data_IF_275770613056
#
_entry.id   IF_275770613056
#
_cell.length_a   1.000
_cell.length_b   1.000
_cell.length_c   1.000
_cell.angle_alpha   90.00
_cell.angle_beta   90.00
_cell.angle_gamma   90.00
#
_symmetry.space_group_name_H-M   'P 1'
#
loop_
_entity.id
_entity.type
_entity.pdbx_description
1 polymer ?
#
# COMPACT_ATOMS: atom_id res chain seq x y z
N UNK A 1 4.00 14.98 -7.66
CA UNK A 1 4.40 16.83 -8.46
C UNK A 1 3.04 17.03 -9.12
N UNK A 2 2.68 18.40 -9.29
CA UNK A 2 1.22 18.46 -9.78
C UNK A 2 2.08 19.37 -11.19
N UNK A 3 1.35 18.44 -12.30
CA UNK A 3 0.84 18.91 -13.77
C UNK A 3 -0.07 20.26 -13.42
N UNK A 4 0.26 21.12 -14.53
CA UNK A 4 -0.41 22.54 -14.99
C UNK A 4 -1.76 21.88 -15.58
N UNK A 5 -3.12 22.31 -15.37
CA UNK A 5 -4.05 22.19 -15.95
C UNK A 5 -4.12 22.08 -17.55
N UNK A 6 -3.85 21.03 -17.88
CA UNK A 6 -4.47 20.95 -19.49
C UNK A 6 -5.23 21.99 -19.33
N UNK A 7 -5.69 22.85 -20.45
CA UNK A 7 -6.58 23.68 -21.15
C UNK A 7 -7.73 22.50 -21.23
N UNK A 8 -9.01 23.62 -21.01
CA UNK A 8 -10.24 22.41 -20.82
C UNK A 8 -10.48 22.36 -22.53
N UNK A 9 -10.82 21.28 -23.42
CA UNK A 9 -11.40 21.51 -24.51
C UNK A 9 -12.33 21.95 -24.77
N UNK A 10 -13.43 22.93 -23.64
CA UNK A 10 -14.57 24.11 -23.82
C UNK A 10 -13.42 25.31 -24.49
N UNK A 11 -11.84 25.32 -24.22
CA UNK A 11 -11.02 26.62 -24.55
C UNK A 11 -10.52 26.01 -26.09
N UNK A 12 -11.03 25.49 -27.29
CA UNK A 12 -10.39 24.97 -28.41
C UNK A 12 -11.88 25.28 -29.05
N UNK A 13 -11.66 26.35 -29.47
CA UNK A 13 -12.77 26.73 -30.64
C UNK A 13 -13.96 26.49 -31.44
N UNK A 14 -15.18 26.74 -30.64
CA UNK A 14 -16.24 26.56 -31.56
C UNK A 14 -16.98 25.33 -31.65
N UNK A 15 -16.34 24.48 -30.96
CA UNK A 15 -17.14 23.02 -30.58
C UNK A 15 -17.92 22.91 -29.30
N UNK A 16 -19.03 23.17 -29.32
CA UNK A 16 -20.48 22.69 -28.75
C UNK A 16 -19.56 22.00 -27.22
N UNK A 17 -20.22 22.17 -25.98
CA UNK A 17 -19.80 21.03 -24.94
C UNK A 17 -19.73 19.54 -24.96
N UNK A 18 -18.62 19.36 -25.80
CA UNK A 18 -17.88 18.05 -25.38
C UNK A 18 -17.53 17.70 -24.20
N UNK A 19 -19.05 17.31 -23.40
CA UNK A 19 -18.75 16.82 -22.35
C UNK A 19 -17.53 15.62 -22.29
N UNK A 20 -16.48 15.78 -22.55
CA UNK A 20 -15.64 14.03 -22.65
C UNK A 20 -15.89 13.30 -21.09
N UNK A 21 -16.69 12.97 -21.34
CA UNK A 21 -17.10 11.85 -19.65
C UNK A 21 -15.53 11.84 -19.13
N UNK A 22 -15.91 12.48 -18.35
CA UNK A 22 -14.29 12.69 -17.43
C UNK A 22 -14.45 10.59 -16.84
N UNK A 23 -14.00 10.33 -18.21
CA UNK A 23 -13.02 8.98 -17.81
C UNK A 23 -11.52 9.50 -16.98
N UNK A 24 -11.77 9.34 -15.84
CA UNK A 24 -10.36 9.92 -14.51
C UNK A 24 -9.82 8.12 -15.42
N UNK A 25 -9.19 8.06 -16.20
CA UNK A 25 -7.80 7.35 -16.61
C UNK A 25 -7.03 7.35 -15.62
N UNK A 26 -6.85 7.07 -14.94
CA UNK A 26 -5.42 7.11 -14.15
C UNK A 26 -4.43 6.43 -14.68
N UNK A 27 -3.98 6.77 -15.28
CA UNK A 27 -2.15 6.17 -15.72
C UNK A 27 -1.11 6.50 -14.54
N UNK A 28 -1.20 4.94 -14.48
CA UNK A 28 0.23 4.62 -13.44
C UNK A 28 1.94 3.79 -14.32
N UNK A 29 2.68 4.05 -14.19
CA UNK A 29 3.75 3.58 -14.15
C UNK A 29 4.52 2.87 -13.00
N UNK A 30 4.68 1.73 -12.69
CA UNK A 30 5.62 0.76 -11.88
C UNK A 30 6.55 0.79 -12.05
N UNK A 31 7.74 1.62 -11.11
CA UNK A 31 9.11 1.35 -11.88
C UNK A 31 9.80 0.46 -10.38
N UNK A 32 10.64 -0.59 -10.97
CA UNK A 32 11.80 -1.13 -10.28
C UNK A 32 12.50 0.22 -10.15
N UNK A 33 13.54 -0.19 -8.71
CA UNK A 33 14.58 0.65 -8.56
C UNK A 33 15.51 1.24 -9.58
N UNK A 34 16.34 0.12 -9.95
CA UNK A 34 16.98 0.26 -11.53
C UNK A 34 16.31 1.48 -12.58
N UNK A 35 15.48 1.95 -12.45
CA UNK A 35 14.45 2.36 -13.78
C UNK A 35 14.32 3.82 -13.14
N UNK A 36 14.70 3.90 -11.54
CA UNK A 36 14.51 5.33 -10.72
C UNK A 36 15.67 5.73 -10.57
N UNK A 37 16.78 5.29 -10.58
CA UNK A 37 18.23 5.69 -10.79
C UNK A 37 18.88 4.20 -11.08
N UNK A 38 20.44 5.31 -11.37
CA UNK A 38 21.48 4.53 -11.65
C UNK A 38 22.25 3.90 -10.49
N UNK A 39 22.25 4.65 -9.33
CA UNK A 39 23.04 4.60 -7.93
C UNK A 39 21.71 3.33 -6.90
N UNK A 40 21.51 2.17 -7.71
CA UNK A 40 20.28 1.61 -6.96
C UNK A 40 21.23 0.85 -6.23
N UNK A 41 22.62 0.18 -6.61
CA UNK A 41 23.54 -0.55 -5.91
C UNK A 41 23.99 -0.23 -4.48
N UNK A 42 24.02 1.21 -4.48
CA UNK A 42 24.46 1.89 -3.52
C UNK A 42 23.60 2.14 -2.43
N UNK A 43 22.26 2.20 -2.96
CA UNK A 43 21.30 2.74 -1.88
C UNK A 43 20.76 1.02 -1.37
N UNK A 44 21.21 -0.19 -2.43
CA UNK A 44 20.52 -1.01 -1.39
C UNK A 44 22.19 -0.99 -0.48
N UNK A 45 22.92 -1.33 -1.17
CA UNK A 45 24.16 -1.52 0.15
C UNK A 45 23.99 -0.68 1.13
N UNK A 46 23.81 0.73 1.52
CA UNK A 46 23.76 1.25 2.39
C UNK A 46 22.26 1.03 3.20
N UNK A 47 21.05 0.49 2.89
CA UNK A 47 20.20 -0.15 3.25
C UNK A 47 20.43 -1.24 4.25
N UNK A 48 21.12 -1.98 3.21
CA UNK A 48 21.35 -3.52 4.34
C UNK A 48 22.37 -3.52 5.63
N UNK A 49 23.08 -2.44 5.86
CA UNK A 49 23.84 -1.96 7.08
C UNK A 49 23.20 -1.25 8.18
N UNK A 50 21.97 -0.82 7.67
CA UNK A 50 20.87 -0.45 8.98
C UNK A 50 20.03 -1.07 10.01
N UNK A 51 20.47 -1.14 10.95
CA UNK A 51 20.33 -2.30 12.14
C UNK A 51 19.16 -2.07 12.40
N UNK A 52 18.11 -2.88 12.03
CA UNK A 52 16.38 -2.95 11.70
C UNK A 52 15.76 -2.56 13.80
N UNK A 53 16.70 -3.03 14.60
CA UNK A 53 16.95 -2.45 16.26
C UNK A 53 16.66 -1.11 16.52
N UNK A 54 17.52 -0.41 15.93
CA UNK A 54 17.23 1.45 15.82
C UNK A 54 16.43 1.80 15.47
N UNK A 55 15.57 1.06 14.23
CA UNK A 55 13.93 1.89 13.63
C UNK A 55 13.15 1.38 14.54
N UNK A 56 13.69 0.32 15.70
CA UNK A 56 11.77 0.35 16.24
C UNK A 56 11.81 0.81 17.91
N UNK A 57 10.72 1.07 18.84
CA UNK A 57 10.72 1.03 20.14
C UNK A 57 11.72 0.36 20.86
N UNK A 58 12.69 0.52 21.85
CA UNK A 58 13.41 0.28 22.37
C UNK A 58 12.68 -1.34 23.39
N UNK A 59 11.30 -1.08 23.27
CA UNK A 59 10.59 -2.35 24.40
C UNK A 59 9.81 -3.24 23.01
N UNK A 60 10.04 -2.70 22.06
CA UNK A 60 9.99 -3.98 21.06
C UNK A 60 9.85 -4.91 21.15
N UNK A 61 8.57 -6.22 20.65
CA UNK A 61 9.37 -7.48 21.12
C UNK A 61 9.96 -8.49 20.33
N UNK A 62 10.81 -9.12 20.83
CA UNK A 62 11.85 -9.75 19.58
C UNK A 62 10.93 -10.38 18.41
N UNK A 63 10.05 -10.92 18.55
CA UNK A 63 9.37 -11.36 17.48
C UNK A 63 9.20 -10.38 16.55
N UNK A 64 8.56 -8.96 16.57
CA UNK A 64 8.58 -7.95 15.72
C UNK A 64 9.65 -7.79 15.38
N UNK A 65 11.39 -7.61 15.85
CA UNK A 65 12.18 -7.62 15.22
C UNK A 65 12.74 -8.38 13.96
N UNK A 66 12.13 -9.92 15.02
CA UNK A 66 12.73 -10.80 13.68
C UNK A 66 11.64 -10.61 12.19
N UNK A 67 10.50 -10.25 12.65
CA UNK A 67 9.24 -10.26 11.68
C UNK A 67 10.16 -9.02 10.24
N UNK A 68 10.71 -8.10 10.85
CA UNK A 68 10.88 -6.96 10.48
C UNK A 68 12.19 -7.21 9.90
N UNK A 69 13.13 -7.59 10.31
CA UNK A 69 14.43 -8.22 9.60
C UNK A 69 14.16 -9.48 8.36
N UNK A 70 13.27 -9.93 8.81
CA UNK A 70 12.75 -10.96 7.74
C UNK A 70 12.00 -10.23 6.30
N UNK A 71 11.28 -9.11 6.87
CA UNK A 71 10.75 -8.37 5.37
C UNK A 71 11.77 -7.58 5.10
N UNK A 72 12.65 -6.89 6.03
CA UNK A 72 13.74 -6.38 4.82
C UNK A 72 14.99 -6.92 4.46
N UNK A 73 14.58 -8.21 4.33
CA UNK A 73 15.95 -8.97 3.60
C UNK A 73 14.76 -9.62 2.75
N UNK A 74 13.79 -10.10 2.35
CA UNK A 74 12.77 -9.96 1.01
C UNK A 74 12.86 -8.75 0.26
N UNK A 75 12.59 -7.28 0.99
CA UNK A 75 12.68 -5.89 0.49
C UNK A 75 13.53 -5.54 -0.19
N UNK A 76 14.91 -6.20 0.23
CA UNK A 76 15.98 -5.98 -0.49
C UNK A 76 15.79 -6.52 -1.89
N UNK A 77 15.91 -8.16 -1.79
CA UNK A 77 15.60 -8.91 -2.73
C UNK A 77 14.95 -8.48 -4.01
N UNK A 78 13.72 -7.76 -3.52
CA UNK A 78 12.77 -7.19 -4.33
C UNK A 78 13.27 -5.60 -5.15
N UNK A 79 13.96 -4.85 -4.44
CA UNK A 79 14.98 -3.72 -4.65
C UNK A 79 15.47 -4.01 -5.80
N UNK A 80 16.48 -5.14 -5.74
CA UNK A 80 17.52 -5.70 -6.63
C UNK A 80 16.55 -6.37 -7.83
N UNK A 81 15.59 -6.22 -7.59
CA UNK A 81 14.79 -7.52 -8.83
C UNK A 81 14.19 -5.84 -10.25
N UNK A 82 14.97 -6.13 -11.11
CA UNK A 82 14.16 -5.84 -13.03
C UNK A 82 12.77 -5.71 -12.38
N UNK A 83 12.20 -6.70 -12.00
CA UNK A 83 10.48 -6.79 -12.11
C UNK A 83 9.83 -6.51 -11.23
N UNK A 84 10.23 -6.45 -10.22
CA UNK A 84 9.51 -5.67 -8.60
C UNK A 84 9.42 -4.19 -8.73
N UNK A 85 8.72 -3.78 -8.88
CA UNK A 85 8.39 -2.33 -8.52
C UNK A 85 8.26 -1.57 -6.90
N UNK A 86 9.13 -0.21 -7.16
CA UNK A 86 9.44 0.07 -6.11
C UNK A 86 8.45 1.40 -5.44
N UNK A 87 8.26 2.16 -6.61
CA UNK A 87 8.26 3.40 -7.34
C UNK A 87 6.66 3.51 -7.38
N UNK A 88 5.61 4.05 -7.82
CA UNK A 88 4.59 4.54 -8.22
C UNK A 88 4.80 5.92 -8.94
N UNK A 89 4.76 5.82 -10.32
CA UNK A 89 4.52 6.88 -10.69
C UNK A 89 2.87 7.31 -11.15
N UNK A 90 1.26 8.33 -10.89
CA UNK A 90 0.65 8.39 -11.10
C UNK A 90 0.23 9.34 -11.59
N UNK A 91 -0.37 9.26 -12.41
CA UNK A 91 -1.43 10.12 -13.00
C UNK A 91 -2.42 10.39 -13.77
N UNK A 92 -3.47 10.89 -11.75
CA UNK A 92 -4.91 10.34 -11.41
C UNK A 92 -6.13 11.74 -12.07
N UNK A 93 -5.54 11.07 -13.81
CA UNK A 93 -6.75 11.86 -14.70
C UNK A 93 -6.95 13.16 -14.02
N UNK A 94 -6.18 13.98 -13.90
CA UNK A 94 -6.30 15.51 -14.00
C UNK A 94 -5.18 16.11 -13.86
N UNK A 95 -4.53 17.43 -13.45
CA UNK A 95 -3.64 18.24 -13.45
C UNK A 95 -2.30 17.68 -12.96
N UNK A 96 -2.44 16.58 -11.95
CA UNK A 96 -1.09 16.05 -10.83
C UNK A 96 -0.29 14.44 -11.53
N UNK A 97 0.53 14.95 -11.42
CA UNK A 97 1.02 13.49 -11.15
C UNK A 97 1.85 13.38 -9.35
N UNK A 98 1.63 12.10 -9.05
CA UNK A 98 2.15 11.92 -7.85
C UNK A 98 3.00 10.89 -7.90
N UNK A 99 3.87 11.02 -7.02
CA UNK A 99 5.30 9.32 -6.94
C UNK A 99 4.75 9.34 -5.45
N UNK A 100 4.50 7.92 -5.22
CA UNK A 100 4.67 7.50 -4.37
C UNK A 100 5.47 5.87 -4.17
N UNK A 101 5.97 5.94 -3.02
CA UNK A 101 6.83 4.49 -2.74
C UNK A 101 5.65 3.44 -2.02
N UNK A 102 5.63 2.82 -3.38
CA UNK A 102 4.85 0.98 -2.71
C UNK A 102 5.69 0.36 -2.07
N UNK A 103 6.89 0.25 -1.83
CA UNK A 103 7.57 -0.52 -0.57
C UNK A 103 8.57 -0.64 0.07
N UNK A 104 8.05 0.68 0.66
CA UNK A 104 8.88 1.75 2.11
C UNK A 104 9.60 0.31 2.55
N UNK A 105 10.60 0.69 3.22
CA UNK A 105 11.46 -0.06 4.49
C UNK A 105 11.36 0.27 5.90
N UNK A 106 10.78 1.92 5.81
CA UNK A 106 10.01 2.29 6.96
C UNK A 106 8.93 1.63 7.27
N UNK A 107 8.63 1.20 8.48
CA UNK A 107 7.41 1.04 9.81
C UNK A 107 6.99 2.18 10.59
N UNK A 108 5.55 2.09 10.49
CA UNK A 108 4.68 2.44 11.78
C UNK A 108 4.22 1.83 12.72
N UNK A 109 3.09 2.37 13.29
CA UNK A 109 2.58 1.47 14.59
C UNK A 109 1.44 2.26 14.60
N UNK A 110 0.26 1.30 15.20
CA UNK A 110 -1.11 1.82 15.55
C UNK A 110 -1.34 1.08 16.91
N UNK A 111 -2.19 1.80 17.87
CA UNK A 111 -1.73 1.43 19.19
C UNK A 111 -2.89 2.42 19.77
N UNK A 112 -3.45 1.71 20.61
CA UNK A 112 -4.98 1.60 21.67
C UNK A 112 -4.51 2.95 22.07
N UNK A 113 -4.92 3.75 22.11
CA UNK A 113 -5.39 4.43 23.23
C UNK A 113 -6.18 4.62 25.06
N UNK A 114 -4.39 4.22 25.20
CA UNK A 114 -4.60 3.64 26.85
C UNK A 114 -5.42 4.36 27.92
N UNK A 115 -5.38 5.33 27.62
CA UNK A 115 -5.88 6.73 28.64
C UNK A 115 -7.30 6.82 28.14
N UNK A 116 -8.28 6.48 27.32
CA UNK A 116 -9.43 6.32 26.51
C UNK A 116 -9.25 5.51 25.45
N UNK A 117 -9.60 4.06 25.66
CA UNK A 117 -10.15 3.21 24.79
C UNK A 117 -11.15 3.92 23.95
N UNK A 118 -11.96 4.37 24.27
CA UNK A 118 -13.27 4.85 23.49
C UNK A 118 -12.87 5.91 22.19
N UNK A 119 -11.54 6.58 22.20
CA UNK A 119 -11.24 7.64 21.57
C UNK A 119 -10.41 7.01 20.49
N UNK A 120 -10.40 7.87 19.25
CA UNK A 120 -9.42 7.13 17.89
C UNK A 120 -8.18 6.47 18.48
N UNK A 121 -7.49 5.56 17.98
CA UNK A 121 -6.15 4.93 18.19
C UNK A 121 -4.91 5.91 17.63
N UNK A 122 -3.74 5.86 18.42
CA UNK A 122 -2.96 6.18 18.24
C UNK A 122 -1.82 5.67 16.95
N UNK A 123 -2.02 7.14 16.07
CA UNK A 123 -1.61 6.31 14.89
C UNK A 123 0.27 7.18 14.39
N UNK A 124 0.97 6.57 14.29
CA UNK A 124 2.35 6.75 13.70
C UNK A 124 2.99 5.71 12.30
N UNK A 125 2.90 6.65 11.52
CA UNK A 125 3.21 6.17 10.22
C UNK A 125 4.96 6.39 10.09
N UNK A 126 5.46 6.52 10.80
CA UNK A 126 7.04 6.29 10.70
C UNK A 126 7.59 6.60 9.00
N UNK A 127 7.12 7.77 8.68
CA UNK A 127 7.12 7.98 7.85
C UNK A 127 8.93 8.40 7.79
N UNK A 128 9.60 7.46 6.58
CA UNK A 128 11.01 7.70 6.84
C UNK A 128 11.83 7.73 7.88
N UNK A 129 11.28 6.72 8.79
CA UNK A 129 12.39 6.39 9.98
C UNK A 129 13.13 5.44 9.35
N UNK A 130 13.02 4.43 8.26
CA UNK A 130 14.55 4.24 7.43
C UNK A 130 14.52 5.17 6.32
N UNK A 131 15.77 5.47 6.70
CA UNK A 131 16.54 6.71 6.02
C UNK A 131 16.50 6.42 4.58
N UNK A 132 16.77 5.11 3.85
CA UNK A 132 17.02 4.81 2.57
C UNK A 132 15.37 4.98 2.05
N UNK A 133 14.43 5.14 2.82
CA UNK A 133 13.16 5.66 1.87
C UNK A 133 13.09 7.07 1.30
N UNK A 134 13.85 7.75 1.99
CA UNK A 134 13.59 9.58 1.93
C UNK A 134 15.23 8.89 0.45
N UNK A 135 16.24 7.99 0.31
CA UNK A 135 16.94 8.77 -1.04
C UNK A 135 16.42 8.11 -2.16
N UNK A 136 15.33 6.93 -1.80
CA UNK A 136 14.16 6.75 -3.38
C UNK A 136 13.79 7.38 -3.60
N UNK A 137 12.79 7.66 -2.73
CA UNK A 137 12.32 9.41 -2.68
C UNK A 137 12.61 10.39 -3.39
N UNK A 138 13.52 10.59 -3.25
CA UNK A 138 14.83 12.26 -3.64
C UNK A 138 15.33 11.52 -5.35
N UNK A 139 15.50 10.29 -5.71
CA UNK A 139 15.81 9.69 -6.60
C UNK A 139 14.55 9.37 -7.42
N UNK A 140 13.20 9.05 -7.16
CA UNK A 140 12.22 9.21 -7.97
C UNK A 140 11.92 10.81 -7.74
N UNK A 141 11.81 11.60 -7.48
CA UNK A 141 11.56 12.94 -7.39
C UNK A 141 12.60 13.74 -8.85
N UNK A 142 13.84 13.49 -8.67
CA UNK A 142 14.53 13.55 -9.70
C UNK A 142 14.06 12.57 -11.24
N UNK A 143 13.85 11.68 -11.08
CA UNK A 143 13.34 10.65 -12.42
C UNK A 143 11.68 11.32 -13.19
N UNK A 144 11.24 11.71 -12.25
CA UNK A 144 9.60 12.45 -12.60
C UNK A 144 10.49 13.86 -13.20
N UNK A 145 11.35 14.99 -12.81
CA UNK A 145 11.74 15.65 -13.10
C UNK A 145 12.41 15.78 -14.43
N UNK A 146 13.01 14.58 -14.64
CA UNK A 146 13.71 13.90 -16.17
C UNK A 146 12.66 13.92 -17.07
N UNK A 147 11.48 12.84 -16.71
CA UNK A 147 10.14 12.91 -17.39
C UNK A 147 9.53 13.80 -18.17
N UNK A 148 9.20 15.04 -17.05
CA UNK A 148 8.53 16.23 -17.16
C UNK A 148 9.45 17.02 -17.90
N UNK A 149 10.48 17.19 -18.16
CA UNK A 149 11.47 17.78 -19.18
C UNK A 149 11.67 17.20 -20.27
N UNK A 150 10.91 15.84 -20.24
CA UNK A 150 10.80 15.47 -22.08
C UNK A 150 9.76 16.54 -22.61
N UNK A 151 9.63 16.45 -24.49
CA UNK A 151 9.46 17.39 -25.30
C UNK A 151 7.91 17.22 -25.10
N UNK A 152 7.55 15.71 -25.09
CA UNK A 152 5.49 15.64 -25.36
C UNK A 152 5.15 16.20 -23.82
N UNK A 153 5.60 15.76 -22.89
CA UNK A 153 5.33 16.65 -20.99
C UNK A 153 5.13 18.16 -21.33
N UNK A 154 6.44 18.75 -22.37
CA UNK A 154 6.92 20.61 -22.60
C UNK A 154 5.71 20.76 -23.24
N UNK A 155 5.37 19.95 -24.44
CA UNK A 155 4.37 20.24 -25.20
C UNK A 155 2.93 20.54 -24.35
N UNK A 156 2.43 19.87 -23.78
CA UNK A 156 1.15 19.90 -22.91
C UNK A 156 1.65 20.70 -21.82
N UNK A 157 2.72 21.47 -21.20
CA UNK A 157 2.73 22.39 -20.47
C UNK A 157 2.66 21.75 -19.43
N UNK A 158 3.46 20.88 -19.18
CA UNK A 158 4.20 20.43 -17.61
C UNK A 158 5.11 21.13 -16.83
N UNK A 159 4.51 21.29 -16.20
CA UNK A 159 5.68 21.90 -14.73
C UNK A 159 5.25 21.16 -13.19
N UNK A 160 6.80 21.79 -13.05
CA UNK A 160 6.73 21.57 -11.29
C UNK A 160 5.61 22.68 -10.64
N UNK A 161 5.13 22.41 -9.86
CA UNK A 161 4.71 22.96 -8.55
C UNK A 161 5.72 23.12 -7.17
N UNK A 162 5.77 21.54 -6.77
CA UNK A 162 6.58 21.46 -5.53
C UNK A 162 7.53 20.14 -5.70
N UNK A 163 8.72 20.17 -5.07
CA UNK A 163 9.49 21.55 -4.39
C UNK A 163 9.49 22.51 -5.23
N UNK A 164 9.74 22.60 -6.65
CA UNK A 164 9.98 23.80 -7.50
C UNK A 164 11.52 23.46 -7.77
N UNK A 165 11.40 23.70 -9.18
CA UNK A 165 13.10 23.03 -9.77
C UNK A 165 14.29 24.11 -8.99
N UNK A 166 14.05 25.57 -8.68
CA UNK A 166 15.17 25.95 -7.97
C UNK A 166 15.89 25.19 -6.47
N UNK A 167 15.02 24.07 -6.22
CA UNK A 167 15.28 23.27 -5.34
C UNK A 167 15.99 21.72 -6.08
N UNK A 168 17.75 22.12 -5.88
CA UNK A 168 18.16 21.23 -7.03
C UNK A 168 18.82 20.05 -6.09
N UNK A 169 19.54 20.37 -5.07
CA UNK A 169 20.47 19.42 -4.33
C UNK A 169 19.61 18.30 -3.57
N UNK A 170 20.51 17.08 -3.67
CA UNK A 170 19.64 16.08 -2.81
C UNK A 170 19.48 16.48 -1.56
N UNK A 171 20.21 16.77 -1.08
CA UNK A 171 19.66 17.44 0.59
C UNK A 171 18.61 18.12 0.86
N UNK A 172 18.49 19.34 -0.18
CA UNK A 172 17.21 20.12 -0.02
C UNK A 172 15.79 19.49 -1.04
N UNK A 173 16.19 18.73 -1.83
CA UNK A 173 14.77 18.16 -2.49
C UNK A 173 14.61 16.53 -1.56
N UNK A 174 15.74 16.12 -0.71
CA UNK A 174 14.82 15.35 0.58
C UNK A 174 14.67 16.07 1.62
N UNK A 175 15.11 17.65 2.22
CA UNK A 175 14.38 18.12 2.96
C UNK A 175 13.12 18.85 2.62
N UNK A 176 12.97 18.88 1.12
CA UNK A 176 11.39 19.63 0.47
C UNK A 176 10.22 17.98 0.95
N UNK A 177 10.62 16.91 0.54
CA UNK A 177 10.20 16.23 0.65
C UNK A 177 9.53 15.25 1.92
N UNK A 178 10.61 15.61 2.95
CA UNK A 178 9.93 15.55 4.32
C UNK A 178 8.82 15.93 4.80
N UNK A 179 9.11 17.62 4.39
CA UNK A 179 8.22 18.52 4.58
C UNK A 179 6.67 18.56 4.37
N UNK A 180 6.92 17.77 2.94
CA UNK A 180 5.34 17.39 1.85
C UNK A 180 4.72 16.72 1.39
N UNK A 181 5.63 15.41 1.71
CA UNK A 181 5.30 13.98 1.88
C UNK A 181 4.07 13.67 2.66
N UNK A 182 3.23 13.23 2.20
CA UNK A 182 1.91 12.72 2.85
C UNK A 182 2.26 11.08 3.25
N UNK A 183 2.10 10.96 4.73
CA UNK A 183 2.34 9.32 5.28
C UNK A 183 1.92 8.41 4.60
N UNK A 184 0.51 8.22 3.56
CA UNK A 184 0.10 7.41 3.67
C UNK A 184 -1.04 7.89 2.52
N UNK A 185 -1.25 7.42 1.43
CA UNK A 185 -2.22 7.60 0.29
C UNK A 185 -3.49 6.43 0.32
N UNK A 186 -4.39 6.89 1.65
CA UNK A 186 -4.85 5.84 2.45
C UNK A 186 -4.39 4.36 2.19
N UNK A 187 -3.49 4.26 2.55
CA UNK A 187 -3.33 2.44 1.79
C UNK A 187 -2.57 2.00 3.39
N UNK A 188 -2.77 1.87 4.61
CA UNK A 188 -1.94 1.55 5.41
C UNK A 188 -2.39 0.17 5.52
N UNK A 189 -1.58 -0.67 6.09
CA UNK A 189 -1.27 -2.71 5.89
C UNK A 189 -0.72 -2.63 7.20
N UNK A 190 -0.64 -3.75 7.16
CA UNK A 190 0.35 -4.70 7.73
C UNK A 190 0.17 -4.81 9.37
N UNK A 191 -0.49 -4.41 10.02
CA UNK A 191 -0.81 -3.98 11.57
C UNK A 191 -1.12 -5.11 12.38
N UNK A 192 -1.90 -6.36 11.57
CA UNK A 192 -2.27 -7.49 11.77
C UNK A 192 -1.71 -8.00 10.80
N UNK A 193 -0.52 -8.12 10.69
CA UNK A 193 0.06 -9.56 9.78
C UNK A 193 -0.14 -10.86 9.57
N UNK A 194 -0.44 -11.44 8.57
CA UNK A 194 -0.41 -12.75 8.41
C UNK A 194 1.05 -13.35 8.06
N UNK A 195 1.54 -13.55 9.59
CA UNK A 195 3.24 -14.10 9.79
C UNK A 195 2.75 -15.05 10.76
N UNK A 196 4.09 -16.24 10.93
CA UNK A 196 4.10 -16.67 12.03
C UNK A 196 4.48 -15.94 13.18
N UNK A 197 3.83 -16.44 14.16
CA UNK A 197 4.19 -16.11 15.76
C UNK A 197 5.58 -15.58 16.05
N UNK A 198 6.67 -16.56 15.22
CA UNK A 198 7.66 -16.40 15.55
C UNK A 198 7.94 -14.87 15.20
N UNK A 199 7.31 -14.24 14.03
CA UNK A 199 8.32 -13.13 13.63
C UNK A 199 6.75 -12.34 13.90
N UNK A 200 6.52 -12.31 14.87
CA UNK A 200 5.28 -11.07 15.11
C UNK A 200 3.89 -11.46 14.24
N UNK A 201 3.27 -12.05 13.91
CA UNK A 201 2.26 -12.41 13.36
C UNK A 201 0.77 -12.23 13.97
N UNK A 202 0.01 -11.87 13.81
CA UNK A 202 -1.31 -12.02 14.28
C UNK A 202 -2.16 -13.03 13.77
N UNK A 203 -2.37 -12.86 12.64
CA UNK A 203 -3.55 -14.26 12.50
C UNK A 203 -2.45 -14.71 11.31
N UNK A 204 -3.51 -16.43 11.48
CA UNK A 204 -2.63 -17.41 10.39
C UNK A 204 -3.20 -17.45 9.26
N UNK A 205 -2.90 -18.34 8.32
CA UNK A 205 -3.07 -18.27 7.12
C UNK A 205 -4.68 -18.70 6.26
N UNK A 206 -5.42 -19.26 7.76
CA UNK A 206 -6.87 -18.73 7.48
C UNK A 206 -7.20 -17.83 8.02
N UNK A 207 -6.90 -16.58 8.48
CA UNK A 207 -6.82 -15.38 9.18
C UNK A 207 -7.29 -15.48 10.49
N UNK A 208 -7.15 -16.37 11.34
CA UNK A 208 -7.94 -16.49 12.74
C UNK A 208 -6.56 -15.83 13.60
N UNK A 209 -7.04 -15.15 14.77
CA UNK A 209 -6.22 -14.11 15.44
C UNK A 209 -5.51 -15.34 16.58
N UNK A 210 -4.69 -15.21 16.33
CA UNK A 210 -3.70 -15.96 17.37
C UNK A 210 -3.99 -15.80 19.17
N UNK A 211 -3.88 -16.82 19.85
CA UNK A 211 -4.54 -16.69 21.14
C UNK A 211 -5.91 -16.89 21.71
N UNK A 212 -7.05 -16.21 20.05
CA UNK A 212 -8.13 -15.92 20.16
C UNK A 212 -9.04 -16.84 19.52
N UNK A 213 -10.42 -17.35 20.24
CA UNK A 213 -11.25 -18.28 19.66
C UNK A 213 -12.46 -17.65 19.06
N UNK A 214 -12.72 -17.91 17.41
CA UNK A 214 -13.65 -17.43 16.91
C UNK A 214 -13.62 -16.20 16.39
N UNK A 215 -11.82 -15.41 16.87
CA UNK A 215 -12.11 -14.16 15.34
C UNK A 215 -11.05 -14.15 14.55
N UNK A 216 -11.56 -13.44 13.35
CA UNK A 216 -10.64 -13.18 11.98
C UNK A 216 -10.53 -12.13 11.99
N UNK A 217 -9.05 -11.66 11.38
CA UNK A 217 -9.19 -10.03 10.70
C UNK A 217 -9.03 -10.49 9.18
N UNK A 218 -9.96 -9.41 8.51
CA UNK A 218 -10.20 -9.77 7.02
C UNK A 218 -10.03 -8.36 6.53
N UNK A 219 -9.24 -7.44 6.35
CA UNK A 219 -8.85 -6.21 6.05
C UNK A 219 -7.45 -6.10 5.36
N UNK A 220 -6.93 -4.85 4.83
CA UNK A 220 -5.29 -5.12 4.64
C UNK A 220 -4.33 -4.88 5.58
N UNK A 221 -4.90 -4.59 7.13
CA UNK A 221 -4.18 -5.12 8.29
C UNK A 221 -3.50 -6.57 8.41
N UNK A 222 -3.75 -7.61 7.25
CA UNK A 222 -3.30 -8.48 7.51
C UNK A 222 -1.97 -8.93 6.42
N UNK A 223 -1.48 -8.07 5.45
CA UNK A 223 -0.61 -8.66 4.41
C UNK A 223 0.43 -8.34 5.14
N UNK A 224 1.46 -8.95 4.65
CA UNK A 224 2.43 -9.20 5.37
C UNK A 224 3.50 -8.14 5.19
N UNK A 225 3.33 -7.45 3.77
CA UNK A 225 3.80 -6.70 3.77
C UNK A 225 2.97 -5.68 2.57
N UNK A 226 3.52 -4.35 2.47
CA UNK A 226 2.73 -3.44 1.20
C UNK A 226 2.79 -4.01 -0.04
N UNK A 227 1.09 -4.60 -0.47
CA UNK A 227 1.39 -5.25 -1.83
C UNK A 227 1.66 -3.93 -3.41
N UNK A 228 2.20 -4.87 -4.17
CA UNK A 228 3.05 -3.60 -5.34
C UNK A 228 1.77 -2.73 -6.16
N UNK A 229 1.06 -2.30 -5.92
CA UNK A 229 -0.19 -1.50 -6.12
C UNK A 229 -1.58 -1.06 -5.16
N UNK A 230 -2.64 -1.06 -5.66
CA UNK A 230 -3.53 0.30 -4.64
C UNK A 230 -4.28 -1.49 -4.11
N UNK A 231 -4.56 -1.16 -2.87
CA UNK A 231 -4.89 -2.45 -2.08
C UNK A 231 -6.15 -2.60 -1.98
N UNK A 232 -7.23 -2.16 -2.80
CA UNK A 232 -8.50 -2.37 -2.81
C UNK A 232 -9.03 -3.94 -2.89
N UNK A 233 -8.63 -3.87 -4.85
CA UNK A 233 -8.59 -5.18 -5.34
C UNK A 233 -7.87 -6.46 -4.24
N UNK A 234 -6.75 -6.49 -3.90
CA UNK A 234 -6.25 -7.63 -2.75
C UNK A 234 -7.45 -7.36 -1.64
N UNK A 235 -7.83 -6.67 -1.06
CA UNK A 235 -8.26 -6.45 -0.23
C UNK A 235 -9.81 -7.30 -0.50
N UNK A 236 -10.33 -6.86 -1.97
CA UNK A 236 -12.07 -7.62 -2.05
C UNK A 236 -11.91 -9.20 -2.19
N UNK A 237 -10.68 -9.16 -3.06
CA UNK A 237 -9.98 -10.77 -3.00
C UNK A 237 -9.91 -11.85 -1.74
N UNK A 238 -9.40 -11.30 -0.85
CA UNK A 238 -9.47 -11.48 0.69
C UNK A 238 -10.72 -11.69 1.57
N UNK A 239 -11.18 -10.71 0.91
CA UNK A 239 -13.12 -10.68 1.84
C UNK A 239 -13.62 -12.00 1.17
N UNK A 240 -13.62 -11.95 -0.04
CA UNK A 240 -14.63 -12.85 -1.32
C UNK A 240 -13.88 -14.08 -0.93
N UNK A 241 -12.56 -14.63 -0.92
CA UNK A 241 -12.28 -15.77 -0.40
C UNK A 241 -12.64 -16.37 1.54
N UNK A 242 -12.39 -15.40 1.82
CA UNK A 242 -13.20 -15.74 3.73
C UNK A 242 -14.84 -16.24 3.51
N UNK A 243 -15.76 -15.00 2.55
CA UNK A 243 -16.95 -15.05 2.67
C UNK A 243 -17.42 -16.70 1.92
N UNK A 244 -16.45 -17.13 0.91
CA UNK A 244 -16.91 -18.45 0.15
C UNK A 244 -16.62 -19.87 1.25
N UNK A 245 -15.64 -19.46 2.02
CA UNK A 245 -15.34 -20.12 2.88
C UNK A 245 -16.36 -20.61 4.35
N UNK A 246 -16.81 -19.22 4.53
CA UNK A 246 -17.65 -19.30 5.99
C UNK A 246 -18.72 -19.70 5.27
N UNK A 247 -19.82 -19.48 4.38
CA UNK A 247 -20.71 -19.64 3.79
C UNK A 247 -20.82 -21.15 3.75
N UNK A 248 -19.67 -21.78 3.28
CA UNK A 248 -19.58 -23.20 3.15
C UNK A 248 -19.77 -23.97 4.16
N UNK A 249 -19.47 -23.36 5.48
CA UNK A 249 -19.52 -24.24 6.64
C UNK A 249 -20.76 -23.90 7.46
N UNK A 250 -21.57 -22.83 6.83
CA UNK A 250 -22.71 -22.42 7.73
C UNK A 250 -24.25 -23.28 7.27
N UNK A 251 -23.64 -23.54 5.76
CA UNK A 251 -25.28 -24.02 5.16
C UNK A 251 -26.28 -22.86 4.87
N UNK A 252 -26.33 -21.90 5.46
CA UNK A 252 -27.08 -21.03 5.07
C UNK A 252 -26.65 -19.71 4.36
N UNK A 253 -27.61 -19.35 3.32
CA UNK A 253 -27.41 -18.73 2.12
C UNK A 253 -27.42 -19.23 0.78
N UNK A 254 -28.15 -19.72 0.25
CA UNK A 254 -28.65 -20.10 -1.38
C UNK A 254 -28.52 -18.37 -2.11
N UNK A 255 -27.28 -18.07 -1.79
CA UNK A 255 -26.98 -16.93 -2.89
C UNK A 255 -26.13 -17.49 -3.71
N UNK A 256 -26.98 -17.48 -4.90
CA UNK A 256 -26.45 -17.39 -6.46
C UNK A 256 -25.29 -16.71 -6.98
N UNK A 257 -24.02 -17.24 -6.25
CA UNK A 257 -22.55 -16.39 -6.88
C UNK A 257 -23.11 -16.68 -8.33
N UNK A 258 -23.16 -15.49 -9.14
CA UNK A 258 -23.34 -15.62 -10.98
C UNK A 258 -21.68 -16.36 -11.10
N UNK A 259 -22.19 -17.79 -11.68
CA UNK A 259 -20.58 -18.51 -12.39
C UNK A 259 -20.00 -18.09 -13.20
N UNK A 260 -19.92 -16.88 -13.12
CA UNK A 260 -18.69 -16.41 -14.22
C UNK A 260 -17.52 -16.26 -13.84
N UNK A 261 -16.74 -16.17 -13.09
CA UNK A 261 -15.19 -16.58 -12.36
C UNK A 261 -14.93 -17.63 -11.62
N UNK A 262 -15.21 -18.78 -11.85
CA UNK A 262 -14.92 -19.86 -11.83
C UNK A 262 -13.51 -20.23 -12.62
N UNK A 263 -12.33 -20.47 -12.53
CA UNK A 263 -11.22 -20.93 -13.39
C UNK A 263 -11.66 -22.48 -13.81
N UNK A 264 -11.76 -22.67 -15.03
CA UNK A 264 -12.01 -24.41 -15.12
C UNK A 264 -10.85 -25.35 -14.53
N UNK A 265 -10.87 -26.25 -13.69
CA UNK A 265 -9.43 -27.54 -13.60
C UNK A 265 -9.11 -27.07 -12.57
N UNK A 266 -10.30 -26.81 -11.02
CA UNK A 266 -9.85 -27.71 -9.59
C UNK A 266 -10.62 -28.56 -8.76
N UNK A 267 -9.80 -29.59 -9.27
CA UNK A 267 -10.47 -30.51 -8.08
C UNK A 267 -10.45 -30.50 -7.07
N UNK A 268 -10.99 -30.18 -5.94
CA UNK A 268 -10.21 -30.16 -4.35
C UNK A 268 -11.05 -30.90 -3.68
N UNK A 269 -10.03 -32.13 -3.11
CA UNK A 269 -10.50 -32.89 -1.97
C UNK A 269 -10.97 -32.98 -0.98
N UNK A 270 -12.27 -33.31 -0.64
CA UNK A 270 -12.82 -32.98 0.42
C UNK A 270 -12.44 -33.71 1.89
N UNK A 271 -11.50 -33.59 2.92
CA UNK A 271 -11.19 -33.89 4.27
C UNK A 271 -12.00 -33.27 5.27
N UNK A 272 -12.84 -33.01 5.95
CA UNK A 272 -13.63 -32.55 6.95
C UNK A 272 -12.96 -31.80 8.18
N UNK A 273 -13.22 -30.29 8.64
CA UNK A 273 -13.23 -30.22 10.08
C UNK A 273 -14.26 -29.58 9.97
N UNK A 274 -15.40 -29.60 11.00
CA UNK A 274 -16.57 -28.33 10.91
C UNK A 274 -15.74 -27.69 12.32
N UNK A 275 -16.00 -26.16 12.29
CA UNK A 275 -15.84 -25.51 12.75
C UNK A 275 -16.89 -23.95 12.58
N UNK A 276 -17.81 -23.54 13.83
CA UNK A 276 -19.12 -23.33 13.62
C UNK A 276 -18.97 -21.54 13.50
N UNK A 277 -19.18 -21.17 12.20
CA UNK A 277 -19.59 -19.86 11.70
C UNK A 277 -20.64 -18.97 12.86
N UNK A 278 -21.06 -19.97 13.88
CA UNK A 278 -22.81 -19.15 14.28
C UNK A 278 -22.13 -18.00 15.70
N UNK A 279 -21.06 -17.41 15.30
CA UNK A 279 -20.27 -16.00 16.56
C UNK A 279 -20.49 -14.85 15.67
N UNK A 280 -20.51 -15.05 14.29
CA UNK A 280 -20.30 -14.00 13.36
C UNK A 280 -21.50 -12.85 13.21
N UNK A 281 -22.40 -13.09 13.70
CA UNK A 281 -23.52 -12.22 13.50
C UNK A 281 -24.17 -11.65 14.44
N UNK A 282 -23.93 -10.34 14.57
CA UNK A 282 -24.74 -9.39 15.62
C UNK A 282 -26.01 -10.02 15.79
N UNK A 283 -26.37 -10.74 17.13
CA UNK A 283 -27.69 -10.92 17.34
C UNK A 283 -28.07 -9.56 17.75
N UNK A 284 -29.20 -9.18 16.70
CA UNK A 284 -30.05 -7.91 16.95
C UNK A 284 -30.86 -8.44 17.56
N UNK A 285 -31.35 -7.57 18.58
CA UNK A 285 -32.10 -7.62 19.71
C UNK A 285 -33.54 -7.17 18.56
N UNK A 286 -34.72 -7.80 19.40
CA UNK A 286 -35.80 -7.21 18.24
C UNK A 286 -36.43 -6.49 19.52
N UNK A 287 -36.37 -4.99 19.10
CA UNK A 287 -37.30 -3.95 19.92
C UNK A 287 -36.46 -2.75 20.19
N UNK A 288 -35.85 -2.02 20.02
CA UNK A 288 -36.58 -0.42 19.86
C UNK A 288 -36.18 0.37 18.85
N UNK A 289 -36.98 1.07 18.73
CA UNK A 289 -36.88 2.21 17.55
C UNK A 289 -36.16 3.26 17.47
#
# INVERSE_FOLDING_TARGET
>A
MPLKALPRVSDVDGAGPMTIPYFGGSSVAFLPLQNVTSDYQDIIASASLINVTSLLPTNADQTITAGYQAQLDILLDLYKSPHAAVEEVAWEGGNTVCVAMIRPLSRGSILINTTDPIKPPVFDFGTFSHPTDLDVATAALKKVRDWTASVPMQEIGASETYPGRNISSDHDIAGAIRQGAVSSWQHPTSTCSMLTRELGGVVDSKLRVYGVKGLRVVDASIFPMAVAGHTSSTVYAVAEKVSFNCSRVVGLFGYHANRHFAPAGSRYNQSSTEMSCEKLVPQRRPGSY
#
